data_IF_549652386530
#
_entry.id   IF_549652386530
#
_cell.length_a   1.000
_cell.length_b   1.000
_cell.length_c   1.000
_cell.angle_alpha   90.00
_cell.angle_beta   90.00
_cell.angle_gamma   90.00
#
_symmetry.space_group_name_H-M   'P 1'
#
loop_
_entity.id
_entity.type
_entity.pdbx_description
1 polymer ?
#
# COMPACT_ATOMS: atom_id res chain seq x y z
N UNK A 1 0.94 9.20 -27.68
CA UNK A 1 0.98 8.01 -26.51
C UNK A 1 1.95 8.54 -24.95
N UNK A 2 2.66 9.31 -25.20
CA UNK A 2 3.87 9.78 -24.15
C UNK A 2 2.63 10.87 -23.79
N UNK A 3 2.16 11.30 -23.96
CA UNK A 3 1.15 12.18 -22.37
C UNK A 3 -0.17 11.19 -21.93
N UNK A 4 -0.30 10.31 -22.25
CA UNK A 4 -1.86 9.45 -21.72
C UNK A 4 -0.80 8.61 -20.72
N UNK A 5 0.11 9.16 -20.53
CA UNK A 5 0.39 7.65 -19.62
C UNK A 5 0.76 8.09 -18.33
N UNK A 6 1.07 9.80 -17.93
CA UNK A 6 1.23 10.52 -16.72
C UNK A 6 0.44 10.46 -15.74
N UNK A 7 -1.08 11.38 -16.29
CA UNK A 7 -1.53 12.00 -15.36
C UNK A 7 -3.21 10.43 -14.88
N UNK A 8 -2.94 9.65 -15.76
CA UNK A 8 -4.18 8.57 -16.02
C UNK A 8 -3.32 7.15 -15.21
N UNK A 9 -1.98 7.17 -14.80
CA UNK A 9 -1.35 6.41 -13.89
C UNK A 9 -0.58 6.69 -12.66
N UNK A 10 -0.19 8.02 -12.77
CA UNK A 10 0.54 8.67 -11.37
C UNK A 10 -0.09 8.56 -10.13
N UNK A 11 -1.71 9.30 -10.52
CA UNK A 11 -2.99 9.38 -9.44
C UNK A 11 -3.25 8.06 -8.91
N UNK A 12 -3.86 7.23 -9.95
CA UNK A 12 -4.67 5.95 -9.58
C UNK A 12 -3.68 5.00 -9.29
N UNK A 13 -2.08 4.48 -9.47
CA UNK A 13 -1.01 3.80 -9.02
C UNK A 13 -0.54 3.83 -8.18
N UNK A 14 0.54 4.99 -8.68
CA UNK A 14 2.10 5.69 -8.44
C UNK A 14 1.54 5.76 -6.47
N UNK A 15 0.88 7.45 -7.00
CA UNK A 15 1.15 7.96 -5.38
C UNK A 15 0.14 7.11 -4.38
N UNK A 16 -0.24 6.16 -4.44
CA UNK A 16 -0.91 5.22 -3.86
C UNK A 16 0.06 4.75 -2.99
N UNK A 17 1.52 4.21 -3.01
CA UNK A 17 2.24 3.87 -2.28
C UNK A 17 2.25 3.99 -0.54
N UNK A 18 1.57 5.54 -0.37
CA UNK A 18 1.71 5.96 0.47
C UNK A 18 0.45 5.26 1.39
N UNK A 19 -0.34 4.38 1.38
CA UNK A 19 -1.42 3.67 1.44
C UNK A 19 -0.24 2.59 2.42
N UNK A 20 0.88 1.88 2.11
CA UNK A 20 1.51 1.25 2.77
C UNK A 20 2.11 1.97 3.84
N UNK A 21 2.63 3.00 3.79
CA UNK A 21 3.26 3.40 4.73
C UNK A 21 2.09 4.28 6.13
N UNK A 22 1.03 3.63 5.75
CA UNK A 22 -0.05 4.12 6.85
C UNK A 22 0.22 3.00 8.35
N UNK A 23 0.20 3.30 9.55
CA UNK A 23 0.21 2.21 10.19
C UNK A 23 -1.00 1.93 11.52
N UNK A 24 -0.82 1.19 11.99
CA UNK A 24 -1.96 0.13 12.64
C UNK A 24 -2.52 1.25 13.86
N UNK A 25 -1.35 1.87 14.58
CA UNK A 25 -1.79 2.62 15.54
C UNK A 25 -0.83 4.03 15.31
N UNK A 26 -1.62 4.98 16.32
CA UNK A 26 -0.74 6.05 16.12
C UNK A 26 -0.64 6.90 17.68
N UNK A 27 -0.37 7.74 18.46
CA UNK A 27 0.12 8.32 19.28
C UNK A 27 -0.33 9.36 19.72
N UNK A 28 -1.80 9.16 20.68
CA UNK A 28 -1.72 10.61 21.14
C UNK A 28 -2.69 10.71 22.35
N UNK A 29 -2.11 11.84 22.96
CA UNK A 29 -1.88 12.23 24.66
C UNK A 29 -1.07 11.16 25.55
N UNK A 30 0.14 10.47 24.80
CA UNK A 30 1.11 9.75 25.38
C UNK A 30 0.56 8.19 25.31
N UNK A 31 -0.69 7.74 24.58
CA UNK A 31 -1.82 6.67 24.71
C UNK A 31 -1.67 6.10 23.30
N UNK A 32 -1.17 4.62 22.93
CA UNK A 32 -1.80 4.24 21.80
C UNK A 32 -2.74 3.87 21.28
N UNK A 33 -3.12 4.18 20.18
CA UNK A 33 -4.54 4.33 19.86
C UNK A 33 -5.01 3.58 18.55
N UNK A 34 -5.62 2.51 18.62
CA UNK A 34 -5.73 1.38 17.35
C UNK A 34 -6.69 2.66 15.94
N UNK A 35 -5.66 2.73 14.74
CA UNK A 35 -6.10 3.65 14.04
C UNK A 35 -7.39 3.33 12.92
N UNK A 36 -7.52 2.04 13.05
CA UNK A 36 -8.94 1.82 12.71
C UNK A 36 -10.41 2.61 13.17
N UNK A 37 -9.74 3.00 14.37
CA UNK A 37 -11.32 3.51 15.94
C UNK A 37 -11.14 5.37 14.94
N UNK A 38 -10.13 5.57 14.66
CA UNK A 38 -9.88 7.12 14.80
C UNK A 38 -10.30 8.00 13.06
N UNK A 39 -10.77 6.72 12.27
CA UNK A 39 -11.52 7.25 11.05
C UNK A 39 -13.11 8.13 11.11
N UNK A 40 -12.53 9.32 10.59
CA UNK A 40 -14.14 9.78 10.76
C UNK A 40 -14.13 10.28 11.78
N UNK A 41 -13.69 10.74 13.10
CA UNK A 41 -13.35 11.25 14.40
C UNK A 41 -12.86 12.25 14.14
N UNK A 42 -13.50 13.55 14.37
CA UNK A 42 -13.23 14.70 14.54
C UNK A 42 -12.59 15.38 16.01
N UNK A 43 -12.73 14.77 16.85
CA UNK A 43 -12.87 14.97 18.40
C UNK A 43 -10.92 14.76 18.70
N UNK A 44 -10.55 13.62 18.23
CA UNK A 44 -9.28 13.87 19.03
C UNK A 44 -8.63 14.97 18.02
N UNK A 45 -8.02 15.24 17.10
CA UNK A 45 -7.67 16.35 16.37
C UNK A 45 -8.40 17.83 16.70
N UNK A 46 -9.30 18.30 16.81
CA UNK A 46 -9.59 19.12 17.50
C UNK A 46 -8.80 19.33 19.13
N UNK A 47 -9.47 18.20 20.09
CA UNK A 47 -8.38 18.77 21.11
C UNK A 47 -7.50 18.19 21.79
N UNK A 48 -7.02 17.53 20.73
CA UNK A 48 -4.96 16.73 21.47
C UNK A 48 -4.47 17.03 20.10
N UNK A 49 -4.23 17.92 19.31
CA UNK A 49 -3.49 18.23 18.21
C UNK A 49 -1.92 18.79 18.34
N UNK A 50 -1.63 19.01 19.13
CA UNK A 50 -0.26 19.33 19.73
C UNK A 50 0.24 17.67 20.04
N UNK A 51 -0.21 17.15 21.07
CA UNK A 51 0.21 14.97 21.25
C UNK A 51 0.24 14.76 20.06
N UNK A 52 -0.50 14.94 19.14
CA UNK A 52 -0.52 14.37 17.73
C UNK A 52 0.68 14.49 16.96
N UNK A 53 0.77 15.73 16.90
CA UNK A 53 2.37 16.41 16.16
C UNK A 53 3.83 15.97 17.06
N UNK A 54 3.68 15.95 18.46
CA UNK A 54 4.33 15.02 18.88
C UNK A 54 4.47 14.19 19.02
N UNK A 55 3.51 13.01 18.57
CA UNK A 55 3.84 11.36 18.21
C UNK A 55 4.37 10.81 16.81
N UNK A 56 3.47 12.14 15.87
CA UNK A 56 4.12 12.16 14.62
C UNK A 56 5.70 12.25 14.91
N UNK A 57 6.41 13.33 15.55
CA UNK A 57 7.59 13.60 15.04
C UNK A 57 8.48 12.72 15.90
N UNK A 58 7.80 11.81 16.76
CA UNK A 58 8.59 10.76 18.10
C UNK A 58 8.60 8.86 17.41
N UNK A 59 7.30 9.16 17.25
CA UNK A 59 7.44 7.87 16.70
C UNK A 59 7.88 7.17 15.08
N UNK A 60 8.06 8.13 14.21
CA UNK A 60 8.11 7.86 13.14
C UNK A 60 6.96 7.94 12.46
N UNK A 61 6.05 8.86 11.52
CA UNK A 61 4.48 8.68 11.11
C UNK A 61 4.42 7.60 9.85
N UNK A 62 5.47 6.66 10.11
CA UNK A 62 5.48 5.92 8.97
C UNK A 62 5.63 4.24 9.31
N UNK A 63 5.12 3.22 8.53
CA UNK A 63 4.98 1.99 8.39
C UNK A 63 6.62 1.92 7.30
N UNK A 64 7.09 0.77 6.91
CA UNK A 64 7.77 0.38 6.08
C UNK A 64 7.21 0.40 4.71
N UNK A 65 8.22 1.12 3.83
CA UNK A 65 7.44 1.28 2.56
C UNK A 65 8.02 -0.65 1.84
N UNK A 66 6.77 -1.51 2.08
CA UNK A 66 6.54 -2.44 1.53
C UNK A 66 5.30 -3.15 0.63
N UNK A 67 5.05 -4.13 0.73
CA UNK A 67 3.86 -4.95 -0.13
C UNK A 67 3.08 -4.67 0.64
N UNK A 68 3.13 -4.75 2.18
CA UNK A 68 1.89 -4.73 3.26
C UNK A 68 1.70 -3.81 3.62
N UNK A 69 0.54 -3.94 4.23
CA UNK A 69 -0.19 -2.77 4.15
C UNK A 69 -1.33 -2.90 5.60
N UNK A 70 -1.47 -1.82 6.42
CA UNK A 70 -1.97 -2.56 7.43
C UNK A 70 -3.14 -2.50 7.81
N UNK A 71 -3.89 -3.36 8.57
CA UNK A 71 -4.95 -3.98 8.53
C UNK A 71 -6.38 -2.98 8.70
N UNK A 72 -5.90 -1.84 9.80
CA UNK A 72 -6.40 -0.70 9.85
C UNK A 72 -7.31 -0.31 8.11
N UNK A 73 -6.90 -0.74 7.21
CA UNK A 73 -6.48 0.37 5.82
C UNK A 73 -7.14 -0.89 5.07
N UNK A 74 -6.24 -2.20 5.59
CA UNK A 74 -7.14 -3.26 4.36
C UNK A 74 -8.13 -3.84 4.90
N UNK A 75 -8.90 -3.73 5.91
CA UNK A 75 -9.91 -4.82 6.42
C UNK A 75 -10.63 -3.61 7.23
N UNK A 76 -10.35 -2.92 7.84
CA UNK A 76 -11.05 -2.20 8.69
C UNK A 76 -11.06 -0.50 8.31
N UNK A 77 -11.00 -0.45 6.68
CA UNK A 77 -11.44 0.86 6.71
C UNK A 77 -12.38 1.70 6.45
N UNK A 78 -12.66 2.66 7.66
CA UNK A 78 -14.03 3.22 8.32
C UNK A 78 -15.28 2.19 8.73
N UNK A 79 -15.19 1.22 9.46
CA UNK A 79 -15.45 1.18 9.67
C UNK A 79 -16.37 1.52 10.85
N UNK A 80 -17.19 1.58 11.08
CA UNK A 80 -18.36 2.53 12.44
C UNK A 80 -18.22 1.57 13.53
N UNK A 81 -17.82 1.72 14.82
CA UNK A 81 -17.95 1.62 15.79
C UNK A 81 -19.98 1.51 16.22
N UNK A 82 -20.68 1.53 15.51
CA UNK A 82 -22.35 1.69 15.91
C UNK A 82 -22.99 0.40 14.69
N UNK A 83 -21.54 -0.10 14.12
CA UNK A 83 -21.96 -1.46 13.10
C UNK A 83 -23.19 -0.74 11.93
N UNK A 84 -23.29 -0.02 12.13
CA UNK A 84 -24.36 0.39 10.61
C UNK A 84 -23.33 0.47 9.22
N UNK A 85 -22.13 0.32 9.01
CA UNK A 85 -21.57 0.72 7.94
C UNK A 85 -20.61 -0.29 7.89
N UNK A 86 -20.17 -1.27 7.17
CA UNK A 86 -19.55 -2.59 6.52
C UNK A 86 -18.34 -1.78 6.48
N UNK A 87 -17.05 -2.87 6.65
CA UNK A 87 -15.54 -2.36 6.80
C UNK A 87 -15.50 -2.13 5.67
N UNK A 88 -14.75 -1.47 4.86
CA UNK A 88 -13.94 -1.91 3.19
C UNK A 88 -12.24 -1.72 3.28
N UNK A 89 -12.06 -2.44 2.18
CA UNK A 89 -10.85 -2.53 1.88
C UNK A 89 -10.15 -1.84 0.50
N UNK A 90 -9.09 -1.15 1.49
CA UNK A 90 -8.63 0.33 0.68
C UNK A 90 -7.50 -0.61 -0.65
N UNK A 91 -7.01 -2.00 -0.62
CA UNK A 91 -5.77 -2.22 -1.33
C UNK A 91 -6.77 -2.69 -2.37
N UNK A 92 -8.69 -3.85 -2.19
CA UNK A 92 -9.53 -3.96 -2.99
C UNK A 92 -9.79 -2.76 -3.64
N UNK A 93 -9.74 -1.55 -3.09
CA UNK A 93 -10.49 -0.37 -3.76
C UNK A 93 -9.46 0.10 -4.74
N UNK A 94 -8.70 0.20 -4.63
CA UNK A 94 -7.05 0.50 -5.37
C UNK A 94 -7.00 -0.66 -6.26
N UNK A 95 -7.29 -1.73 -6.32
CA UNK A 95 -6.84 -2.81 -7.59
C UNK A 95 -8.39 -2.11 -8.78
N UNK A 96 -9.41 -1.99 -8.10
CA UNK A 96 -10.80 -1.97 -8.85
C UNK A 96 -10.41 -0.44 -9.74
N UNK A 97 -10.08 0.41 -8.85
CA UNK A 97 -9.61 2.02 -9.50
C UNK A 97 -9.08 1.83 -10.50
N UNK A 98 -7.57 1.06 -10.35
CA UNK A 98 -6.70 0.72 -11.49
C UNK A 98 -7.26 0.26 -12.65
N UNK A 99 -8.35 -0.80 -12.66
CA UNK A 99 -8.71 -1.46 -13.70
C UNK A 99 -9.83 -0.46 -14.31
N UNK A 100 -10.85 -0.21 -13.85
CA UNK A 100 -11.46 1.29 -14.28
C UNK A 100 -10.59 2.41 -14.74
N UNK A 101 -9.91 2.92 -14.47
CA UNK A 101 -9.18 3.80 -15.21
C UNK A 101 -8.22 3.32 -16.56
N UNK A 102 -8.20 1.64 -16.65
CA UNK A 102 -7.25 1.28 -17.93
C UNK A 102 -6.16 1.43 -17.54
N UNK A 103 -5.20 1.61 -16.49
CA UNK A 103 -3.88 1.66 -16.07
C UNK A 103 -3.19 0.04 -16.77
N UNK A 104 -2.19 0.85 -17.50
CA UNK A 104 -1.47 -0.22 -18.19
C UNK A 104 -0.74 -1.31 -17.06
N UNK A 105 -0.29 -2.75 -17.70
CA UNK A 105 0.30 -3.78 -16.84
C UNK A 105 1.83 -3.24 -16.43
N UNK A 106 2.40 -4.39 -15.28
CA UNK A 106 3.68 -3.91 -14.72
C UNK A 106 4.50 -3.78 -15.74
N UNK A 107 4.54 -4.98 -16.97
CA UNK A 107 5.05 -4.99 -17.77
C UNK A 107 5.49 -4.05 -18.90
N UNK A 108 4.55 -2.96 -19.14
CA UNK A 108 4.15 -2.09 -20.00
C UNK A 108 4.98 -1.31 -19.53
N UNK A 109 4.92 -1.10 -18.11
CA UNK A 109 5.50 0.10 -17.48
C UNK A 109 7.13 0.11 -17.54
N UNK A 110 7.58 -1.40 -17.17
CA UNK A 110 9.00 -1.77 -16.96
C UNK A 110 9.51 -1.12 -18.47
N UNK A 111 8.87 -1.77 -19.75
CA UNK A 111 9.11 -1.68 -21.02
C UNK A 111 9.25 -0.01 -21.03
N UNK A 112 8.15 0.80 -20.79
CA UNK A 112 8.28 2.49 -20.93
C UNK A 112 9.48 2.75 -20.13
N UNK A 113 10.15 2.18 -18.90
CA UNK A 113 11.32 3.03 -18.18
C UNK A 113 12.42 2.07 -18.49
N UNK A 114 12.54 1.59 -19.88
CA UNK A 114 13.21 0.75 -20.12
C UNK A 114 14.32 -0.28 -19.37
N UNK A 115 13.08 -0.78 -18.62
CA UNK A 115 13.74 -2.00 -17.40
C UNK A 115 13.19 -3.49 -18.27
N UNK A 116 13.92 -4.13 -17.52
CA UNK A 116 14.05 -5.87 -18.12
C UNK A 116 12.57 -5.96 -18.31
N UNK A 117 11.52 -6.39 -19.41
CA UNK A 117 10.75 -7.35 -18.97
C UNK A 117 10.67 -8.55 -19.21
N UNK A 118 9.73 -8.97 -18.23
CA UNK A 118 9.77 -10.60 -17.63
C UNK A 118 8.47 -10.87 -18.19
N UNK A 119 8.98 -12.36 -19.01
CA UNK A 119 7.85 -13.73 -19.77
C UNK A 119 7.19 -14.41 -19.05
N UNK A 120 8.01 -14.56 -18.02
CA UNK A 120 7.50 -15.87 -16.95
C UNK A 120 7.44 -15.52 -15.60
N UNK A 121 6.76 -15.89 -14.92
CA UNK A 121 6.44 -15.98 -13.41
C UNK A 121 7.74 -16.41 -12.93
N UNK A 122 8.49 -17.40 -13.26
CA UNK A 122 10.01 -17.29 -12.51
C UNK A 122 10.76 -16.38 -12.32
N UNK A 123 10.75 -15.63 -13.20
CA UNK A 123 11.70 -14.25 -13.11
C UNK A 123 11.18 -13.27 -12.44
N UNK A 124 9.51 -13.32 -12.20
CA UNK A 124 9.23 -12.16 -11.57
C UNK A 124 9.41 -12.68 -9.64
N UNK A 125 9.45 -13.72 -9.52
CA UNK A 125 10.13 -14.23 -8.06
C UNK A 125 11.28 -14.16 -7.82
N UNK A 126 12.61 -13.71 -8.75
CA UNK A 126 13.43 -12.93 -7.79
C UNK A 126 13.44 -11.67 -7.50
N UNK A 127 11.94 -10.99 -8.04
CA UNK A 127 11.53 -9.57 -7.23
C UNK A 127 10.74 -9.30 -6.47
N UNK A 128 9.71 -10.62 -6.42
CA UNK A 128 8.67 -10.63 -5.56
C UNK A 128 8.54 -10.96 -4.17
N UNK A 129 7.76 -10.86 -3.47
CA UNK A 129 7.70 -11.16 -1.50
C UNK A 129 7.75 -12.68 -1.54
N UNK A 130 7.87 -13.42 -0.67
CA UNK A 130 7.54 -14.68 -0.14
C UNK A 130 6.49 -15.09 -0.83
N UNK A 131 5.25 -14.11 -0.14
CA UNK A 131 3.65 -14.17 -0.75
C UNK A 131 3.49 -14.28 -1.76
N UNK A 132 4.04 -14.28 -2.93
CA UNK A 132 4.33 -14.57 -4.57
C UNK A 132 4.67 -15.81 -4.92
N UNK A 133 5.53 -16.29 -4.16
CA UNK A 133 6.20 -17.89 -4.25
C UNK A 133 4.76 -18.73 -4.11
N UNK A 134 4.28 -17.84 -3.34
CA UNK A 134 2.90 -18.82 -3.14
C UNK A 134 2.30 -19.58 -4.19
N UNK A 135 2.31 -19.00 -5.64
CA UNK A 135 1.60 -18.54 -6.52
C UNK A 135 2.49 -19.03 -7.80
N UNK A 136 4.41 -19.32 -7.42
CA UNK A 136 4.85 -19.86 -8.48
C UNK A 136 5.30 -20.91 -8.22
N UNK A 137 5.10 -22.10 -9.05
CA UNK A 137 6.22 -23.35 -8.97
C UNK A 137 7.03 -23.48 -8.56
N UNK A 138 7.85 -23.91 -7.10
CA UNK A 138 8.97 -24.57 -6.25
C UNK A 138 9.64 -24.94 -8.03
N UNK A 139 9.93 -25.10 -9.04
CA UNK A 139 10.88 -25.47 -9.90
C UNK A 139 11.46 -24.45 -11.02
N UNK A 140 11.20 -22.86 -9.94
CA UNK A 140 11.47 -22.19 -10.80
C UNK A 140 12.85 -21.49 -10.55
N UNK A 141 13.28 -22.45 -9.23
CA UNK A 141 14.45 -21.27 -8.48
C UNK A 141 15.69 -22.43 -8.08
N UNK A 142 16.67 -22.67 -9.43
CA UNK A 142 18.07 -22.88 -9.18
C UNK A 142 19.25 -21.77 -8.39
N UNK A 143 18.83 -22.22 -7.21
CA UNK A 143 20.17 -21.23 -6.76
C UNK A 143 20.45 -19.58 -6.20
N UNK A 144 21.31 -19.64 -5.71
CA UNK A 144 21.12 -18.24 -4.65
C UNK A 144 21.96 -17.32 -5.44
N UNK A 145 21.32 -15.81 -5.30
CA UNK A 145 21.97 -15.12 -5.52
C UNK A 145 21.78 -14.02 -7.14
N UNK A 146 21.12 -13.23 -7.64
CA UNK A 146 21.22 -12.17 -8.34
C UNK A 146 19.96 -11.34 -8.43
N UNK A 147 19.90 -10.60 -6.99
CA UNK A 147 19.13 -9.39 -7.22
C UNK A 147 19.73 -8.04 -7.86
N UNK A 148 19.64 -7.05 -8.93
CA UNK A 148 20.01 -5.94 -10.01
C UNK A 148 20.57 -4.85 -8.86
N UNK A 149 21.43 -4.64 -9.24
CA UNK A 149 21.63 -3.03 -8.87
C UNK A 149 21.10 -2.51 -10.21
#
# INVERSE_FOLDING_TARGET
>A
MKLALSNVSIQPAAFRFGHSLIPNTMDINYVSLDLKTQFMLPDPTLRYYESIMDGLQKKGSQERFDRHVSSAVSDHLFESSKGSMGALDLISLNIQRGRDHGIPAYTVWRKHYGLRFFFNLCLISVYASDSAKLFIPNSCCPGPYLGPY
#
